data_IF_425050932427
#
_entry.id   IF_425050932427
#
_cell.length_a   1.000
_cell.length_b   1.000
_cell.length_c   1.000
_cell.angle_alpha   90.00
_cell.angle_beta   90.00
_cell.angle_gamma   90.00
#
_symmetry.space_group_name_H-M   'P 1'
#
loop_
_entity.id
_entity.type
_entity.pdbx_description
1 polymer ?
#
# COMPACT_ATOMS: atom_id res chain seq x y z
N UNK A 1 -3.76 25.17 18.17
CA UNK A 1 -2.85 25.29 16.79
C UNK A 1 -2.29 24.73 16.72
N UNK A 2 -2.13 24.45 14.91
CA UNK A 2 -1.88 23.69 13.86
C UNK A 2 -0.30 23.65 13.99
N UNK A 3 0.24 22.38 14.03
CA UNK A 3 1.82 21.82 14.14
C UNK A 3 2.31 22.69 13.02
N UNK A 4 3.10 23.25 12.90
CA UNK A 4 3.74 24.15 11.94
C UNK A 4 4.88 23.18 11.01
N UNK A 5 5.01 22.12 11.65
CA UNK A 5 5.94 20.82 10.64
C UNK A 5 4.57 19.92 10.26
N UNK A 6 3.43 19.96 10.72
CA UNK A 6 2.77 19.32 10.42
C UNK A 6 2.44 19.70 8.52
N UNK A 7 1.87 21.06 8.78
CA UNK A 7 1.73 21.97 7.49
C UNK A 7 2.72 21.82 6.02
N UNK A 8 3.65 21.99 6.60
CA UNK A 8 4.61 21.60 5.63
C UNK A 8 5.31 20.11 4.97
N UNK A 9 5.25 19.43 5.72
CA UNK A 9 4.99 17.93 5.32
C UNK A 9 3.96 17.19 3.98
N UNK A 10 2.99 18.19 4.86
CA UNK A 10 1.53 18.31 4.01
C UNK A 10 1.93 18.37 2.85
N UNK A 11 2.55 20.09 2.87
CA UNK A 11 2.65 21.09 1.69
C UNK A 11 3.70 19.96 0.62
N UNK A 12 4.45 19.56 1.06
CA UNK A 12 5.55 18.75 0.54
C UNK A 12 5.11 17.63 -0.55
N UNK A 13 4.45 16.33 0.27
CA UNK A 13 3.82 15.71 0.13
C UNK A 13 2.40 16.01 -1.26
N UNK A 14 1.96 16.90 -1.02
CA UNK A 14 0.94 17.49 -1.62
C UNK A 14 1.20 18.00 -3.15
N UNK A 15 2.43 18.49 -3.07
CA UNK A 15 3.78 18.83 -4.52
C UNK A 15 4.17 17.72 -4.88
N UNK A 16 4.74 16.32 -4.57
CA UNK A 16 4.76 15.52 -5.08
C UNK A 16 3.94 14.73 -5.63
N UNK A 17 2.51 14.63 -5.02
CA UNK A 17 1.44 14.04 -5.82
C UNK A 17 0.63 14.63 -6.99
N UNK A 18 0.92 15.92 -6.79
CA UNK A 18 0.34 17.04 -8.34
C UNK A 18 1.43 16.49 -9.36
N UNK A 19 2.92 16.86 -8.98
CA UNK A 19 3.94 16.89 -10.15
C UNK A 19 3.60 15.35 -10.51
N UNK A 20 3.71 14.39 -9.57
CA UNK A 20 3.26 13.49 -10.61
C UNK A 20 2.76 13.10 -11.69
N UNK A 21 1.63 13.01 -11.04
CA UNK A 21 0.37 13.45 -11.93
C UNK A 21 0.53 14.30 -13.04
N UNK A 22 0.80 15.13 -13.26
CA UNK A 22 1.56 16.18 -14.63
C UNK A 22 2.61 15.50 -15.23
N UNK A 23 3.67 15.04 -14.14
CA UNK A 23 4.60 13.98 -15.44
C UNK A 23 3.80 13.46 -16.25
N UNK A 24 3.08 12.40 -15.52
CA UNK A 24 2.30 11.45 -16.17
C UNK A 24 0.90 11.88 -17.29
N UNK A 25 0.88 13.07 -17.75
CA UNK A 25 -0.31 13.62 -18.57
C UNK A 25 -1.78 14.29 -17.88
N UNK A 26 -1.77 14.34 -16.38
CA UNK A 26 -2.89 14.61 -15.74
C UNK A 26 -2.94 16.22 -15.36
N UNK A 27 -1.97 17.00 -16.08
CA UNK A 27 -1.89 18.28 -15.73
C UNK A 27 -3.42 18.95 -15.94
N UNK A 28 -4.05 18.54 -16.82
CA UNK A 28 -5.03 19.00 -17.40
C UNK A 28 -6.56 19.39 -16.03
N UNK A 29 -6.40 18.22 -15.26
CA UNK A 29 -7.31 18.05 -13.99
C UNK A 29 -6.92 19.18 -12.44
N UNK A 30 -5.41 20.03 -13.02
CA UNK A 30 -5.39 20.63 -12.23
C UNK A 30 -5.32 22.17 -12.04
N UNK A 31 -5.34 22.47 -13.66
CA UNK A 31 -5.82 23.73 -14.47
C UNK A 31 -7.73 24.10 -13.87
N UNK A 32 -8.25 22.94 -13.96
CA UNK A 32 -9.49 22.94 -12.90
C UNK A 32 -9.47 23.37 -11.74
N UNK A 33 -8.60 22.77 -10.65
CA UNK A 33 -8.56 23.21 -9.23
C UNK A 33 -8.22 24.58 -8.90
N UNK A 34 -6.90 25.36 -9.98
CA UNK A 34 -6.70 26.27 -9.57
C UNK A 34 -7.51 27.47 -9.61
N UNK A 35 -8.26 27.32 -10.31
CA UNK A 35 -9.56 28.46 -10.73
C UNK A 35 -9.95 28.76 -9.06
N UNK A 36 -9.94 27.64 -8.30
CA UNK A 36 -10.81 27.75 -7.19
C UNK A 36 -9.85 28.03 -6.21
N UNK A 37 -8.81 27.80 -6.23
CA UNK A 37 -7.56 27.80 -5.24
C UNK A 37 -6.96 28.95 -5.44
N UNK A 38 -7.56 30.13 -5.70
CA UNK A 38 -7.16 31.22 -6.14
C UNK A 38 -6.30 32.01 -4.86
N UNK A 39 -6.06 31.81 -4.00
CA UNK A 39 -5.45 32.06 -2.60
C UNK A 39 -3.69 31.53 -2.60
N UNK A 40 -3.96 30.27 -2.95
CA UNK A 40 -2.42 29.63 -3.20
C UNK A 40 -1.63 30.07 -4.52
N UNK A 41 -2.33 30.42 -5.73
CA UNK A 41 -1.24 30.63 -6.66
C UNK A 41 0.03 31.52 -6.61
N UNK A 42 0.16 32.11 -5.27
CA UNK A 42 1.09 32.67 -4.56
C UNK A 42 2.92 31.73 -4.43
N UNK A 43 1.82 30.80 -4.14
CA UNK A 43 2.87 29.44 -3.56
C UNK A 43 3.67 28.13 -4.69
N UNK A 44 2.01 28.35 -5.91
CA UNK A 44 2.77 27.32 -6.43
C UNK A 44 2.62 27.92 -8.25
N UNK A 45 4.08 27.84 -8.66
CA UNK A 45 4.29 28.30 -9.91
C UNK A 45 4.53 27.07 -10.63
N UNK A 46 3.43 26.39 -11.65
CA UNK A 46 3.68 25.43 -11.78
C UNK A 46 3.95 25.54 -13.30
N UNK A 47 5.17 24.75 -13.90
CA UNK A 47 5.50 24.74 -15.25
C UNK A 47 4.49 24.02 -15.90
N UNK A 48 3.78 25.05 -16.84
CA UNK A 48 2.53 24.44 -18.00
C UNK A 48 3.76 24.37 -18.97
N UNK A 49 3.92 22.48 -18.74
CA UNK A 49 4.24 21.84 -20.20
C UNK A 49 3.06 22.26 -21.18
N UNK A 50 3.18 22.98 -22.02
CA UNK A 50 2.00 22.63 -23.53
C UNK A 50 2.50 21.83 -23.88
N UNK A 51 1.49 20.21 -24.32
CA UNK A 51 1.10 19.49 -24.90
C UNK A 51 1.52 18.03 -24.80
N UNK A 52 1.09 17.20 -24.37
CA UNK A 52 0.41 15.83 -24.75
C UNK A 52 -0.66 15.77 -25.10
N UNK A 53 -1.17 15.30 -25.94
CA UNK A 53 -2.51 14.60 -26.03
C UNK A 53 -2.05 13.27 -26.33
N UNK A 54 -1.96 12.62 -25.12
CA UNK A 54 -2.11 11.38 -24.44
C UNK A 54 -3.46 10.76 -24.94
N UNK A 55 -3.34 9.66 -25.68
CA UNK A 55 -4.02 8.72 -26.34
C UNK A 55 -4.91 8.20 -25.33
N UNK A 56 -5.95 8.13 -24.94
CA UNK A 56 -7.18 7.81 -23.64
C UNK A 56 -6.53 6.49 -23.54
N UNK A 57 -6.09 5.38 -24.42
CA UNK A 57 -5.04 4.06 -23.75
C UNK A 57 -4.07 4.40 -22.88
N UNK A 58 -3.31 5.16 -23.13
CA UNK A 58 -2.08 5.62 -22.97
C UNK A 58 -2.16 6.42 -21.52
N UNK A 59 -3.26 7.06 -21.34
CA UNK A 59 -4.09 7.57 -20.14
C UNK A 59 -3.89 6.34 -18.86
N UNK A 60 -5.03 5.30 -19.05
CA UNK A 60 -5.48 4.29 -18.42
C UNK A 60 -3.38 3.91 -17.52
N UNK A 61 -2.63 3.67 -18.41
CA UNK A 61 -1.02 3.24 -18.43
C UNK A 61 -0.59 4.47 -18.01
N UNK A 62 -0.49 5.30 -18.11
CA UNK A 62 0.23 6.68 -17.02
C UNK A 62 -0.06 6.53 -15.71
N UNK A 63 -1.99 6.51 -15.71
CA UNK A 63 -2.60 6.49 -14.23
C UNK A 63 -2.21 5.49 -13.06
N UNK A 64 -1.91 3.91 -13.88
CA UNK A 64 -1.08 3.38 -13.13
C UNK A 64 0.59 3.53 -12.46
N UNK A 65 1.02 3.80 -13.78
CA UNK A 65 2.53 4.19 -13.14
C UNK A 65 2.19 5.51 -12.43
N UNK A 66 1.60 6.84 -12.32
CA UNK A 66 1.74 7.19 -11.31
C UNK A 66 1.22 6.99 -10.25
N UNK A 67 0.35 5.97 -10.41
CA UNK A 67 -0.04 5.03 -8.52
C UNK A 67 1.65 4.26 -8.44
N UNK A 68 2.15 3.55 -8.98
CA UNK A 68 3.40 3.06 -8.66
C UNK A 68 4.49 3.72 -8.23
N UNK A 69 4.84 5.03 -8.44
CA UNK A 69 5.64 5.99 -8.39
C UNK A 69 5.22 6.99 -7.25
N UNK A 70 3.99 6.80 -6.88
CA UNK A 70 3.32 7.68 -5.70
C UNK A 70 3.70 6.90 -4.36
N UNK A 71 3.80 5.41 -4.37
CA UNK A 71 3.86 4.22 -3.50
C UNK A 71 2.98 3.93 -3.00
N UNK A 72 2.88 3.30 -1.73
CA UNK A 72 2.56 2.01 -0.79
C UNK A 72 0.33 2.52 -0.99
N UNK A 73 0.25 3.76 -0.62
CA UNK A 73 -1.19 4.45 -0.60
C UNK A 73 -1.97 4.04 -2.17
N UNK A 74 -0.97 5.02 -3.05
CA UNK A 74 -1.70 4.74 -4.09
C UNK A 74 -1.50 3.35 -4.94
N UNK A 75 -0.84 2.37 -4.79
CA UNK A 75 -0.84 0.69 -4.85
C UNK A 75 -2.06 0.63 -4.34
N UNK A 76 -2.73 0.27 -3.41
CA UNK A 76 -3.46 -0.22 -2.54
C UNK A 76 -4.57 0.66 -3.09
N UNK A 77 -4.77 1.92 -3.10
CA UNK A 77 -5.91 2.74 -3.27
C UNK A 77 -5.93 1.75 -5.37
N UNK A 78 -4.98 1.66 -5.91
CA UNK A 78 -5.54 1.58 -7.82
C UNK A 78 -6.05 -0.24 -7.34
N UNK A 79 -5.71 -0.67 -5.97
CA UNK A 79 -5.71 -2.38 -6.37
C UNK A 79 -7.53 -2.10 -5.77
N UNK A 80 -8.05 -1.42 -5.31
CA UNK A 80 -8.93 -1.21 -4.32
C UNK A 80 -10.22 -1.08 -5.73
N UNK A 81 -9.44 0.38 -6.56
CA UNK A 81 -10.43 0.46 -7.73
C UNK A 81 -10.16 -0.31 -8.61
N UNK A 82 -9.24 -1.43 -8.82
CA UNK A 82 -9.57 -2.26 -9.94
C UNK A 82 -10.49 -3.19 -9.63
N UNK A 83 -11.03 -3.31 -8.78
CA UNK A 83 -12.44 -4.14 -7.89
C UNK A 83 -13.30 -3.48 -8.14
N UNK A 84 -13.79 -2.20 -8.93
CA UNK A 84 -14.41 -1.41 -9.15
C UNK A 84 -15.18 -1.01 -10.24
N UNK A 85 -15.82 -1.76 -11.08
CA UNK A 85 -16.17 -1.60 -12.61
C UNK A 85 -17.19 -0.13 -12.37
N UNK A 86 -17.86 0.09 -11.21
CA UNK A 86 -18.69 1.08 -11.37
C UNK A 86 -18.51 2.19 -10.99
N UNK A 87 -16.85 2.67 -10.33
CA UNK A 87 -16.01 3.96 -10.51
C UNK A 87 -15.28 4.09 -11.78
N UNK A 88 -14.67 3.26 -12.34
CA UNK A 88 -13.62 3.54 -13.44
C UNK A 88 -14.00 2.12 -15.02
N UNK A 89 -13.49 3.09 -16.16
CA UNK A 89 -13.72 2.30 -17.31
C UNK A 89 -13.10 1.18 -17.01
N UNK A 90 -12.83 0.16 -18.10
CA UNK A 90 -12.69 -1.50 -18.15
C UNK A 90 -11.35 -1.22 -18.33
N UNK A 91 -10.40 0.04 -19.31
CA UNK A 91 -9.35 0.12 -19.49
C UNK A 91 -8.34 0.38 -18.41
N UNK A 92 -9.21 1.46 -17.16
CA UNK A 92 -8.64 1.99 -16.33
C UNK A 92 -8.20 0.67 -15.19
N UNK A 93 -9.38 -0.06 -14.92
CA UNK A 93 -9.58 -1.60 -14.46
C UNK A 93 -8.42 -2.48 -14.55
N UNK A 94 -8.36 -2.73 -16.10
CA UNK A 94 -7.39 -3.54 -16.67
C UNK A 94 -5.38 -2.98 -16.17
N UNK A 95 -5.37 -1.57 -16.40
CA UNK A 95 -4.22 -1.12 -15.84
C UNK A 95 -3.93 -1.42 -14.25
N UNK A 96 -4.89 -1.07 -13.69
CA UNK A 96 -4.72 -0.75 -12.27
C UNK A 96 -4.39 -2.52 -11.84
N UNK A 97 -5.42 -3.32 -12.44
CA UNK A 97 -5.32 -5.02 -11.86
C UNK A 97 -3.72 -5.14 -12.36
N UNK A 98 -2.67 -4.79 -12.88
CA UNK A 98 -1.29 -4.72 -13.11
C UNK A 98 -0.60 -3.98 -11.82
N UNK A 99 -0.94 -3.35 -10.73
CA UNK A 99 -0.41 -3.39 -9.62
C UNK A 99 -0.13 -4.47 -9.18
N UNK A 100 1.16 -4.53 -8.39
CA UNK A 100 2.00 -5.92 -8.25
C UNK A 100 2.17 -4.82 -6.61
N UNK A 101 2.49 -5.15 -5.94
CA UNK A 101 2.68 -4.96 -4.71
C UNK A 101 4.02 -4.77 -4.34
N UNK A 102 5.05 -5.61 -5.17
CA UNK A 102 6.47 -5.23 -5.06
C UNK A 102 7.32 -4.16 -5.27
N UNK A 103 7.81 -3.83 -4.46
CA UNK A 103 8.66 -2.99 -4.35
C UNK A 103 10.12 -2.80 -3.64
N UNK A 104 11.07 -1.80 -3.98
CA UNK A 104 12.51 -1.96 -3.45
C UNK A 104 12.38 -2.56 -2.00
N UNK A 105 13.32 -3.05 -1.82
CA UNK A 105 13.38 -3.66 -0.46
C UNK A 105 14.19 -2.18 0.10
N UNK A 106 13.82 -2.01 1.83
CA UNK A 106 14.14 -1.39 2.89
C UNK A 106 15.92 -2.08 3.17
N UNK A 107 16.72 -1.57 3.83
CA UNK A 107 17.99 -1.54 4.12
C UNK A 107 17.61 -2.83 5.29
N UNK A 108 18.06 -3.89 5.66
CA UNK A 108 18.23 -4.72 6.62
C UNK A 108 18.25 -4.01 7.86
N UNK A 109 19.43 -3.23 8.37
CA UNK A 109 19.25 -2.24 9.17
C UNK A 109 17.97 -1.41 9.85
N UNK A 110 17.48 -1.22 8.77
CA UNK A 110 15.90 -0.50 9.23
C UNK A 110 15.01 -1.43 9.63
N UNK A 111 14.90 -2.65 9.02
CA UNK A 111 13.92 -3.59 9.15
C UNK A 111 14.28 -4.18 10.90
N UNK A 112 15.43 -4.50 10.88
CA UNK A 112 16.39 -5.31 11.75
C UNK A 112 15.59 -4.31 13.53
N UNK A 113 15.70 -2.81 13.18
CA UNK A 113 15.59 -1.74 14.24
C UNK A 113 14.12 -2.01 14.07
N UNK A 114 13.12 -1.58 13.36
CA UNK A 114 11.43 -2.20 13.67
C UNK A 114 11.15 -3.44 13.98
N UNK A 115 12.25 -4.31 14.05
CA UNK A 115 11.80 -5.90 14.98
C UNK A 115 12.34 -5.57 16.35
N UNK A 116 13.81 -5.13 16.44
CA UNK A 116 13.81 -4.56 17.78
C UNK A 116 12.94 -4.06 18.97
N UNK A 117 12.55 -2.67 17.89
CA UNK A 117 11.54 -1.96 18.74
C UNK A 117 10.37 -2.85 18.94
N UNK A 118 9.36 -3.51 17.89
CA UNK A 118 8.69 -4.41 18.31
C UNK A 118 8.66 -5.37 19.91
N UNK A 119 9.53 -6.38 19.83
CA UNK A 119 10.16 -7.47 20.49
C UNK A 119 10.26 -7.04 21.72
N UNK A 120 11.25 -5.14 21.50
CA UNK A 120 12.10 -4.77 22.79
C UNK A 120 13.10 -5.35 23.61
N UNK A 121 13.65 -6.37 22.68
CA UNK A 121 15.01 -7.00 22.85
C UNK A 121 15.77 -7.15 21.11
N UNK A 122 16.48 -7.70 21.54
CA UNK A 122 17.79 -7.60 19.93
C UNK A 122 17.28 -9.11 19.59
N UNK A 123 16.93 -9.11 18.16
CA UNK A 123 16.31 -10.21 17.32
C UNK A 123 16.86 -11.21 17.69
N UNK A 124 18.10 -11.73 17.78
CA UNK A 124 18.81 -12.78 17.98
C UNK A 124 18.82 -13.48 19.08
N UNK A 125 18.34 -12.65 20.32
CA UNK A 125 17.83 -13.85 21.37
C UNK A 125 16.66 -14.14 21.33
N UNK A 126 15.66 -13.82 20.09
CA UNK A 126 14.65 -14.64 19.88
C UNK A 126 14.61 -16.05 19.15
N UNK A 127 15.09 -15.46 17.86
CA UNK A 127 15.21 -16.34 16.62
C UNK A 127 16.74 -16.73 16.59
N UNK A 128 16.83 -18.05 16.60
CA UNK A 128 18.39 -18.62 16.06
C UNK A 128 18.92 -18.35 14.53
N UNK A 129 18.34 -17.58 14.07
CA UNK A 129 18.81 -17.08 12.68
C UNK A 129 17.84 -16.36 12.26
N UNK A 130 18.36 -14.95 11.43
CA UNK A 130 17.01 -14.70 10.61
C UNK A 130 17.67 -14.31 9.33
N UNK A 131 17.46 -14.05 8.12
CA UNK A 131 18.10 -13.70 6.60
C UNK A 131 17.91 -12.91 6.68
N UNK A 132 19.00 -11.53 6.41
CA UNK A 132 18.40 -10.18 6.43
C UNK A 132 18.12 -10.45 4.93
N UNK A 133 18.29 -10.69 3.68
CA UNK A 133 17.61 -11.13 2.34
C UNK A 133 16.17 -11.01 2.36
N UNK A 134 15.51 -10.12 2.52
CA UNK A 134 14.04 -9.95 2.20
C UNK A 134 13.45 -11.30 1.03
N UNK A 135 12.62 -12.28 1.56
CA UNK A 135 11.83 -13.04 0.70
C UNK A 135 11.27 -12.46 -0.31
N UNK A 136 10.71 -11.52 0.08
CA UNK A 136 9.46 -10.17 -0.98
C UNK A 136 9.57 -9.30 0.22
N UNK A 137 9.05 -8.15 -0.71
CA UNK A 137 9.17 -6.76 -0.05
C UNK A 137 7.49 -6.29 -1.10
N UNK A 138 6.88 -6.03 0.10
CA UNK A 138 5.40 -5.87 -0.68
C UNK A 138 5.27 -4.50 -0.05
N UNK A 139 4.82 -3.89 -0.34
CA UNK A 139 4.38 -2.13 -0.64
C UNK A 139 4.23 -1.75 0.69
N UNK A 140 3.30 -2.59 2.24
CA UNK A 140 3.39 -2.45 3.22
C UNK A 140 4.51 -2.89 4.32
N UNK A 141 4.92 -4.14 3.66
CA UNK A 141 5.80 -4.81 4.37
C UNK A 141 7.00 -5.55 4.00
N UNK A 142 8.07 -6.15 4.81
CA UNK A 142 9.27 -6.87 3.99
C UNK A 142 8.72 -8.57 4.44
N UNK A 143 8.72 -9.06 4.08
CA UNK A 143 8.99 -10.71 4.57
C UNK A 143 10.58 -11.22 4.62
N UNK A 144 10.92 -11.86 5.84
CA UNK A 144 12.26 -12.23 6.01
C UNK A 144 12.11 -13.76 6.43
N UNK A 145 12.84 -14.22 5.99
CA UNK A 145 12.82 -15.73 7.30
C UNK A 145 13.58 -16.06 7.90
N UNK A 146 13.03 -16.85 9.07
CA UNK A 146 14.08 -16.96 10.21
C UNK A 146 13.48 -18.53 11.06
N UNK A 147 14.63 -18.82 11.75
CA UNK A 147 14.18 -20.13 12.17
C UNK A 147 14.50 -20.02 14.49
N UNK A 148 13.19 -20.53 14.44
CA UNK A 148 13.01 -20.28 15.82
C UNK A 148 14.29 -21.81 16.66
N UNK A 149 14.35 -21.18 18.30
CA UNK A 149 15.61 -22.17 18.75
C UNK A 149 15.00 -23.67 18.80
N UNK A 150 13.79 -23.97 19.07
CA UNK A 150 13.45 -25.34 18.25
C UNK A 150 13.33 -26.14 17.06
N UNK A 151 13.84 -24.92 16.29
CA UNK A 151 14.58 -25.83 14.52
C UNK A 151 12.88 -24.97 13.47
N UNK A 152 12.15 -24.84 14.04
CA UNK A 152 10.69 -24.04 13.07
C UNK A 152 11.27 -23.18 12.40
N UNK A 153 11.23 -23.10 11.15
CA UNK A 153 11.17 -22.35 9.83
C UNK A 153 9.68 -21.06 9.95
N UNK A 154 10.10 -19.76 10.26
CA UNK A 154 8.67 -18.85 10.21
C UNK A 154 9.61 -18.12 8.99
N UNK A 155 8.04 -17.65 8.81
CA UNK A 155 7.95 -15.60 8.15
C UNK A 155 8.10 -14.84 8.98
N UNK A 156 8.95 -13.92 8.99
CA UNK A 156 8.66 -12.62 9.68
C UNK A 156 8.33 -12.10 8.48
N UNK A 157 6.71 -11.17 9.08
CA UNK A 157 6.61 -9.71 8.15
C UNK A 157 6.56 -8.49 8.83
N UNK A 158 7.56 -7.81 8.72
CA UNK A 158 7.69 -6.62 9.56
C UNK A 158 7.69 -5.28 8.38
N UNK A 159 6.85 -4.22 9.47
CA UNK A 159 6.16 -3.24 8.21
C UNK A 159 7.33 -2.37 7.50
N UNK A 160 7.26 -1.61 7.02
CA UNK A 160 8.20 -0.53 6.26
C UNK A 160 8.13 0.28 7.65
N UNK A 161 9.79 1.17 7.38
CA UNK A 161 9.87 2.27 8.82
C UNK A 161 8.84 3.29 8.05
N UNK A 162 8.70 3.65 9.21
CA UNK A 162 7.62 5.30 8.85
C UNK A 162 6.49 5.32 8.36
N UNK A 163 6.05 3.95 7.49
CA UNK A 163 5.15 4.17 6.82
C UNK A 163 3.63 4.62 6.60
N UNK A 164 3.00 4.12 8.44
CA UNK A 164 2.03 4.75 9.15
C UNK A 164 2.13 6.37 8.74
N UNK A 165 3.40 6.77 8.85
CA UNK A 165 2.92 8.56 8.49
C UNK A 165 2.95 9.23 7.56
N UNK A 166 3.46 8.09 6.38
CA UNK A 166 3.18 7.81 4.75
C UNK A 166 1.64 8.23 4.69
N UNK A 167 0.87 7.11 4.61
CA UNK A 167 0.08 6.68 4.84
C UNK A 167 -1.12 7.95 5.41
N UNK A 168 -0.87 7.97 6.32
CA UNK A 168 -1.71 9.14 7.15
C UNK A 168 -1.87 10.83 6.06
N UNK A 169 -0.64 11.20 5.87
CA UNK A 169 -0.29 12.45 4.90
C UNK A 169 -1.27 12.12 3.75
N UNK A 170 -0.61 11.12 2.87
CA UNK A 170 -1.84 10.65 2.01
C UNK A 170 -3.40 10.52 1.85
N UNK A 171 -3.74 9.38 3.50
CA UNK A 171 -5.08 9.77 3.35
C UNK A 171 -5.84 11.45 3.80
N UNK A 172 -5.17 11.62 4.31
CA UNK A 172 -5.61 12.83 4.42
C UNK A 172 -5.31 14.15 3.71
N UNK A 173 -4.70 13.87 2.46
CA UNK A 173 -4.90 14.67 1.23
C UNK A 173 -5.95 13.98 0.48
N UNK A 174 -6.09 12.71 0.45
CA UNK A 174 -7.34 12.44 -0.52
C UNK A 174 -8.51 12.44 0.33
N UNK A 175 -8.76 12.45 1.14
CA UNK A 175 -10.28 13.36 2.11
C UNK A 175 -10.33 15.09 1.90
N UNK A 176 -9.19 15.61 1.87
CA UNK A 176 -8.99 16.80 1.64
C UNK A 176 -9.91 16.62 0.08
N UNK A 177 -8.96 16.49 -0.81
CA UNK A 177 -9.45 16.23 -2.73
C UNK A 177 -10.62 15.58 -2.55
N UNK A 178 -11.13 14.55 -1.95
CA UNK A 178 -12.40 13.96 -2.23
C UNK A 178 -13.82 15.29 -1.84
N UNK A 179 -13.23 15.51 -0.55
CA UNK A 179 -14.41 16.67 0.30
C UNK A 179 -14.36 17.67 -1.07
N UNK A 180 -13.56 18.05 -1.74
CA UNK A 180 -13.71 19.57 -2.91
C UNK A 180 -14.10 18.84 -4.30
N UNK A 181 -14.12 17.47 -4.22
CA UNK A 181 -14.81 17.09 -5.72
C UNK A 181 -16.24 16.30 -5.26
N UNK A 182 -16.13 16.48 -4.09
CA UNK A 182 -17.82 16.33 -3.97
C UNK A 182 -19.35 17.19 -4.10
N UNK A 183 -18.83 18.35 -4.23
CA UNK A 183 -19.14 19.57 -4.87
C UNK A 183 -19.27 19.64 -6.38
N UNK A 184 -19.07 19.25 -6.95
CA UNK A 184 -18.92 18.79 -8.61
C UNK A 184 -19.74 18.02 -9.45
N UNK A 185 -20.02 18.21 -10.63
CA UNK A 185 -20.67 16.75 -11.05
C UNK A 185 -20.49 15.20 -10.86
N UNK A 186 -19.25 15.58 -10.78
CA UNK A 186 -18.95 13.74 -10.01
C UNK A 186 -19.61 13.39 -8.84
N UNK A 187 -19.54 13.93 -7.62
CA UNK A 187 -20.30 14.37 -6.34
C UNK A 187 -21.59 14.22 -6.05
N UNK A 188 -22.15 14.32 -7.51
CA UNK A 188 -23.79 14.14 -7.47
C UNK A 188 -23.97 12.77 -7.79
N UNK A 189 -22.96 11.75 -8.65
CA UNK A 189 -23.05 10.43 -9.02
C UNK A 189 -22.51 9.81 -7.98
N UNK A 190 -21.21 9.79 -7.10
CA UNK A 190 -20.73 8.89 -6.57
C UNK A 190 -20.41 9.91 -4.81
N UNK A 191 -20.45 9.28 -3.87
CA UNK A 191 -20.24 9.62 -3.03
C UNK A 191 -18.69 9.43 -2.49
N UNK A 192 -18.11 10.26 -3.14
CA UNK A 192 -16.57 10.48 -2.88
C UNK A 192 -16.07 10.54 -1.31
N UNK A 193 -16.49 11.20 -0.40
CA UNK A 193 -16.11 11.58 0.53
C UNK A 193 -16.51 9.95 1.11
N UNK A 194 -17.08 9.52 1.19
CA UNK A 194 -17.60 8.09 1.92
C UNK A 194 -16.32 7.03 1.24
N UNK A 195 -16.41 7.28 -0.09
CA UNK A 195 -15.16 5.92 -0.82
C UNK A 195 -13.81 6.27 -0.13
N UNK A 196 -13.60 7.73 -0.23
CA UNK A 196 -11.98 8.02 0.83
C UNK A 196 -12.18 7.55 2.14
N UNK A 197 -13.38 7.54 2.97
CA UNK A 197 -13.61 7.32 4.20
C UNK A 197 -13.10 5.45 4.59
N UNK A 198 -14.13 4.72 3.58
CA UNK A 198 -13.82 3.04 2.85
C UNK A 198 -12.65 2.62 2.41
N UNK A 199 -12.15 4.01 1.81
CA UNK A 199 -10.82 3.39 1.65
C UNK A 199 -9.69 3.75 2.96
N UNK A 200 -9.75 4.54 3.56
CA UNK A 200 -8.65 5.31 4.85
C UNK A 200 -9.22 4.07 5.96
N UNK A 201 -10.47 3.78 6.50
CA UNK A 201 -11.03 2.27 7.04
C UNK A 201 -10.22 1.38 6.56
N UNK A 202 -10.09 1.26 5.61
CA UNK A 202 -9.58 -0.26 5.11
C UNK A 202 -7.59 -0.41 4.92
N UNK A 203 -7.29 0.54 4.70
CA UNK A 203 -5.89 0.72 4.67
C UNK A 203 -5.34 0.80 5.87
N UNK A 204 -6.12 1.59 7.01
CA UNK A 204 -5.94 1.69 8.45
C UNK A 204 -5.56 0.13 9.35
N UNK A 205 -6.58 -0.72 8.70
CA UNK A 205 -7.05 -1.96 9.21
C UNK A 205 -5.88 -2.43 8.59
N UNK A 206 -5.23 -2.71 7.58
CA UNK A 206 -3.95 -2.61 6.83
C UNK A 206 -2.66 -3.28 7.37
N UNK A 207 -2.55 -2.00 8.28
CA UNK A 207 -1.38 -1.55 9.03
C UNK A 207 -1.83 -2.11 10.46
N UNK A 208 -2.70 -2.77 10.93
CA UNK A 208 -2.47 -3.71 11.62
C UNK A 208 -2.60 -5.09 11.97
N UNK A 209 -0.88 -5.65 11.80
CA UNK A 209 -0.72 -7.61 11.71
C UNK A 209 -1.86 -8.25 12.62
N UNK A 210 -2.07 -7.49 14.15
CA UNK A 210 -2.67 -9.01 14.91
C UNK A 210 -4.29 -8.56 14.14
N UNK A 211 -4.87 -7.84 13.10
CA UNK A 211 -5.83 -8.72 12.60
C UNK A 211 -5.62 -9.22 11.65
N UNK A 212 -4.60 -9.28 11.03
CA UNK A 212 -4.23 -9.93 9.62
C UNK A 212 -3.91 -11.65 10.31
N UNK A 213 -3.77 -11.75 11.79
CA UNK A 213 -3.07 -13.04 12.42
C UNK A 213 -4.34 -13.58 12.97
N UNK A 214 -5.13 -12.49 13.36
CA UNK A 214 -6.68 -13.28 14.08
C UNK A 214 -7.43 -13.64 12.40
N UNK A 215 -7.38 -13.18 11.62
CA UNK A 215 -8.15 -13.69 10.67
C UNK A 215 -7.28 -14.76 9.88
N UNK A 216 -6.28 -14.95 9.91
CA UNK A 216 -5.71 -16.45 9.70
C UNK A 216 -6.35 -17.54 10.37
N UNK A 217 -6.44 -17.37 12.08
CA UNK A 217 -6.34 -18.24 13.08
C UNK A 217 -8.54 -18.65 12.93
N UNK A 218 -8.63 -17.63 12.74
CA UNK A 218 -10.31 -17.87 12.61
C UNK A 218 -10.33 -18.71 11.09
N UNK A 219 -9.38 -17.98 9.81
CA UNK A 219 -9.55 -19.26 8.76
C UNK A 219 -9.21 -20.84 9.22
N UNK A 220 -8.00 -21.02 9.54
CA UNK A 220 -7.95 -21.78 9.99
C UNK A 220 -8.77 -23.15 10.89
N UNK A 221 -9.38 -22.52 12.03
CA UNK A 221 -10.48 -22.90 12.34
C UNK A 221 -11.59 -23.58 11.38
N UNK A 222 -12.10 -22.61 11.19
CA UNK A 222 -12.97 -22.66 9.95
C UNK A 222 -12.40 -23.79 9.00
N UNK A 223 -11.53 -23.66 8.43
CA UNK A 223 -11.24 -25.49 7.66
C UNK A 223 -10.46 -25.89 7.95
N UNK A 224 -10.55 -26.07 9.62
CA UNK A 224 -9.91 -27.67 9.91
C UNK A 224 -10.29 -28.34 9.38
N UNK A 225 -11.20 -28.75 8.79
CA UNK A 225 -11.77 -30.51 7.95
C UNK A 225 -11.31 -30.80 7.16
N UNK A 226 -11.01 -29.40 5.64
CA UNK A 226 -10.59 -29.00 4.60
C UNK A 226 -9.11 -29.85 3.91
N UNK A 227 -8.74 -31.06 3.88
CA UNK A 227 -7.91 -31.24 3.05
C UNK A 227 -6.64 -30.64 1.99
N UNK A 228 -7.74 -29.95 1.57
CA UNK A 228 -6.81 -29.34 0.05
C UNK A 228 -6.69 -27.81 0.91
N UNK A 229 -6.64 -27.64 1.88
CA UNK A 229 -5.98 -26.07 2.43
C UNK A 229 -5.69 -25.80 3.61
N UNK A 230 -4.67 -25.37 3.57
CA UNK A 230 -3.81 -24.98 4.82
C UNK A 230 -3.57 -23.71 5.01
N UNK A 231 -3.40 -23.19 6.25
CA UNK A 231 -3.39 -21.90 6.40
C UNK A 231 -2.11 -22.20 7.98
N UNK A 232 -1.07 -21.25 7.73
CA UNK A 232 0.12 -21.59 8.46
C UNK A 232 -0.33 -21.22 9.96
N UNK A 233 0.11 -21.94 11.07
CA UNK A 233 -0.08 -20.96 11.84
C UNK A 233 0.80 -19.84 12.25
N UNK A 234 0.00 -18.71 13.48
CA UNK A 234 0.96 -17.74 14.23
C UNK A 234 1.64 -17.67 14.89
N UNK A 235 2.49 -16.89 14.85
CA UNK A 235 3.13 -17.11 16.33
C UNK A 235 3.11 -15.77 17.23
N UNK A 236 1.95 -15.92 18.16
CA UNK A 236 1.48 -14.89 18.96
C UNK A 236 2.48 -14.22 19.74
N UNK A 237 3.12 -14.65 20.50
CA UNK A 237 4.22 -14.43 21.11
C UNK A 237 5.65 -13.46 20.72
N UNK A 238 5.66 -13.78 19.39
CA UNK A 238 6.68 -12.81 18.30
C UNK A 238 5.59 -11.77 17.13
N UNK A 239 4.47 -11.73 17.87
CA UNK A 239 3.46 -11.14 16.99
C UNK A 239 3.08 -9.92 17.51
N UNK A 240 3.01 -8.60 16.89
CA UNK A 240 2.51 -7.11 17.25
C UNK A 240 1.77 -6.64 16.27
N UNK A 241 1.34 -5.51 16.54
CA UNK A 241 0.64 -4.54 15.32
C UNK A 241 1.63 -4.21 14.28
N UNK A 242 2.77 -4.29 14.42
CA UNK A 242 3.54 -3.64 13.36
C UNK A 242 4.60 -5.11 12.91
N UNK A 243 4.39 -6.08 13.35
CA UNK A 243 5.39 -7.32 13.12
C UNK A 243 4.21 -8.48 13.58
N UNK A 244 4.35 -9.73 12.00
CA UNK A 244 3.93 -10.88 11.96
C UNK A 244 4.71 -12.26 12.24
N UNK A 245 4.54 -13.24 12.85
CA UNK A 245 5.40 -13.98 12.85
C UNK A 245 4.27 -15.12 12.63
N UNK A 246 4.74 -15.64 11.33
CA UNK A 246 4.04 -16.99 11.33
C UNK A 246 4.90 -18.23 10.56
N UNK A 247 4.52 -19.42 10.50
CA UNK A 247 5.21 -20.66 10.36
C UNK A 247 5.40 -20.27 8.40
N UNK A 248 6.37 -21.26 8.29
CA UNK A 248 6.44 -20.39 6.77
C UNK A 248 6.42 -21.78 5.92
N UNK A 249 5.89 -21.88 5.06
CA UNK A 249 4.94 -22.34 4.09
C UNK A 249 6.04 -22.39 2.57
N UNK A 250 5.87 -23.66 2.38
CA UNK A 250 6.88 -23.81 1.00
C UNK A 250 6.33 -24.05 -0.17
N UNK A 251 5.83 -23.42 -1.09
CA UNK A 251 4.83 -23.96 -2.42
C UNK A 251 5.38 -22.74 -3.75
N UNK A 252 4.42 -23.67 -4.83
CA UNK A 252 4.53 -23.15 -6.20
C UNK A 252 3.05 -21.52 -5.89
N UNK A 253 3.57 -20.13 -6.25
CA UNK A 253 2.63 -19.29 -6.65
C UNK A 253 1.83 -19.68 -7.49
N UNK A 254 0.72 -19.96 -6.95
CA UNK A 254 -0.87 -20.17 -7.76
C UNK A 254 -0.79 -19.03 -9.23
N UNK A 255 0.38 -17.74 -9.52
CA UNK A 255 0.11 -16.85 -10.38
C UNK A 255 1.57 -17.56 -11.30
N UNK A 256 2.46 -19.11 -10.85
CA UNK A 256 2.89 -19.97 -11.81
C UNK A 256 2.73 -20.74 -12.44
N UNK A 257 2.10 -20.43 -13.38
CA UNK A 257 0.88 -21.64 -14.16
C UNK A 257 1.78 -22.86 -14.94
N UNK A 258 3.26 -22.29 -15.53
CA UNK A 258 4.01 -23.16 -16.06
C UNK A 258 4.65 -23.90 -14.82
N UNK A 259 5.13 -23.52 -13.58
CA UNK A 259 5.65 -24.33 -12.61
C UNK A 259 4.38 -25.53 -11.86
N UNK A 260 3.23 -24.74 -11.45
CA UNK A 260 2.16 -25.62 -11.36
C UNK A 260 1.97 -26.93 -12.49
N UNK A 261 1.87 -26.19 -13.66
CA UNK A 261 1.55 -27.81 -14.78
C UNK A 261 2.61 -28.71 -14.73
N UNK A 262 4.26 -27.95 -14.47
CA UNK A 262 5.58 -28.89 -14.55
C UNK A 262 4.97 -30.00 -13.40
N UNK A 263 4.59 -29.08 -11.99
CA UNK A 263 4.41 -29.91 -10.63
C UNK A 263 3.41 -30.92 -10.79
N UNK A 264 2.54 -31.01 -11.71
CA UNK A 264 0.98 -32.06 -11.66
C UNK A 264 0.02 -31.61 -10.93
#
# INVERSE_FOLDING_TARGET
MINSLHTIRHLSRYREITATFIRHGFGFLFDHLESELRSLRRFFRFPVRKGYLTLPEELATHFRLAFEELGPTFIKLGQILSTRPDLLPSTYIAELSKLQDMVPAEPWEAIRDLITQELGVEPESIFATIDPQPVASASLAQLHVAVLPDGKEVMIKAQRPGITTVIDTDLEIISFVAARIQTTWLGKIYDLVRIADDFAFTLRNELDYCREGRNADRFRENFAGESQLYIPQIYWDFSTRRMLVMERINGIKISDITALETAG
#
